data_IF_700292409201
#
_entry.id   IF_700292409201
#
_cell.length_a   1.000
_cell.length_b   1.000
_cell.length_c   1.000
_cell.angle_alpha   90.00
_cell.angle_beta   90.00
_cell.angle_gamma   90.00
#
_symmetry.space_group_name_H-M   'P 1'
#
loop_
_entity.id
_entity.type
_entity.pdbx_description
1 polymer ?
#
# COMPACT_ATOMS: atom_id res chain seq x y z
N UNK A 1 20.49 20.55 -6.46
CA UNK A 1 19.43 19.86 -7.39
C UNK A 1 19.31 18.30 -7.03
N UNK A 2 20.23 17.53 -7.85
CA UNK A 2 20.00 16.20 -7.92
C UNK A 2 20.92 15.89 -6.82
N UNK A 3 21.82 15.85 -6.24
CA UNK A 3 22.49 15.87 -4.97
C UNK A 3 21.39 15.62 -4.00
N UNK A 4 21.20 17.05 -3.70
CA UNK A 4 19.93 17.47 -2.51
C UNK A 4 18.45 17.73 -2.99
N UNK A 5 18.03 16.65 -3.53
CA UNK A 5 17.03 16.62 -4.02
C UNK A 5 15.69 17.37 -3.07
N UNK A 6 15.84 16.35 -1.89
CA UNK A 6 15.25 16.71 -0.95
C UNK A 6 15.44 18.58 -0.36
N UNK A 7 16.11 18.64 0.30
CA UNK A 7 16.20 20.04 0.50
C UNK A 7 15.53 21.54 -0.44
N UNK A 8 16.00 20.67 -1.84
CA UNK A 8 15.43 21.94 -3.00
C UNK A 8 13.80 21.49 -3.65
N UNK A 9 13.35 19.88 -3.17
CA UNK A 9 11.62 20.61 -3.08
C UNK A 9 11.33 20.75 -1.72
N UNK A 10 12.19 20.95 -0.95
CA UNK A 10 11.36 21.75 0.67
C UNK A 10 11.20 22.85 0.22
N UNK A 11 11.82 23.82 -0.52
CA UNK A 11 12.41 25.13 -0.34
C UNK A 11 11.01 25.34 -1.09
N UNK A 12 11.06 24.67 -2.71
CA UNK A 12 9.85 24.89 -3.40
C UNK A 12 8.31 24.83 -2.70
N UNK A 13 8.54 24.28 -1.51
CA UNK A 13 7.25 24.06 -1.18
C UNK A 13 6.66 22.46 -1.32
N UNK A 14 6.97 21.21 -1.80
CA UNK A 14 6.53 20.50 -1.41
C UNK A 14 5.47 19.72 -0.77
N UNK A 15 4.51 18.92 -0.53
CA UNK A 15 3.96 18.51 0.73
C UNK A 15 4.34 17.55 1.13
N UNK A 16 4.36 17.43 2.73
CA UNK A 16 5.13 16.58 3.29
C UNK A 16 4.35 15.15 3.82
N UNK A 17 4.49 14.20 2.80
CA UNK A 17 3.70 12.79 2.30
C UNK A 17 3.98 11.85 3.83
N UNK A 18 3.25 10.79 4.08
CA UNK A 18 3.13 9.71 4.49
C UNK A 18 3.48 8.71 4.38
N UNK A 19 5.67 8.71 3.99
CA UNK A 19 5.84 7.27 3.34
C UNK A 19 5.52 7.10 2.22
N UNK A 20 6.05 7.84 1.36
CA UNK A 20 5.82 7.14 0.21
C UNK A 20 6.47 5.54 -0.53
N UNK A 21 5.92 5.03 -0.83
CA UNK A 21 6.78 3.64 -1.67
C UNK A 21 6.48 3.50 -2.63
N UNK A 22 5.96 2.41 -3.29
CA UNK A 22 5.22 1.99 -5.08
C UNK A 22 4.37 2.99 -5.58
N UNK A 23 4.94 3.11 -6.66
CA UNK A 23 3.64 4.00 -7.64
C UNK A 23 2.75 2.84 -8.63
N UNK A 24 2.05 3.06 -9.23
CA UNK A 24 2.15 2.06 -10.37
C UNK A 24 0.75 2.52 -10.98
N UNK A 25 0.28 2.86 -12.84
CA UNK A 25 -0.33 3.07 -13.46
C UNK A 25 -0.79 2.40 -13.82
N UNK A 26 -2.22 2.54 -13.77
CA UNK A 26 -3.65 1.62 -14.76
C UNK A 26 -3.05 1.67 -16.24
N UNK A 27 -2.76 1.01 -16.99
CA UNK A 27 -2.51 1.00 -18.86
C UNK A 27 -3.88 1.67 -19.07
N UNK A 28 -4.92 1.26 -18.85
CA UNK A 28 -6.29 1.58 -19.34
C UNK A 28 -6.54 3.14 -19.17
N UNK A 29 -6.83 3.74 -17.84
CA UNK A 29 -6.98 4.39 -17.15
C UNK A 29 -6.01 6.26 -17.77
N UNK A 30 -5.04 5.57 -17.35
CA UNK A 30 -3.57 6.39 -16.80
C UNK A 30 -3.70 6.78 -15.63
N UNK A 31 -4.63 6.64 -15.06
CA UNK A 31 -4.46 6.44 -13.34
C UNK A 31 -3.45 5.99 -12.80
N UNK A 32 -2.56 7.01 -11.91
CA UNK A 32 -1.32 6.96 -11.38
C UNK A 32 -1.58 6.12 -9.44
N UNK A 33 -1.32 5.06 -8.98
CA UNK A 33 -2.05 5.18 -7.39
C UNK A 33 -0.34 5.41 -6.79
N UNK A 34 -0.49 5.75 -5.72
CA UNK A 34 0.78 5.67 -4.95
C UNK A 34 0.50 5.34 -3.46
N UNK A 35 1.25 4.62 -2.62
CA UNK A 35 0.75 3.82 -1.33
C UNK A 35 1.48 5.03 -0.28
N UNK A 36 0.83 4.87 0.99
CA UNK A 36 1.29 5.88 1.63
C UNK A 36 1.43 5.22 2.98
N UNK A 37 2.44 4.45 3.20
CA UNK A 37 2.28 3.11 4.17
C UNK A 37 2.17 3.13 5.43
N UNK A 38 2.28 4.54 5.94
CA UNK A 38 2.42 4.97 7.63
C UNK A 38 2.92 5.93 7.74
N UNK A 39 2.81 6.73 9.26
CA UNK A 39 3.75 8.23 9.37
C UNK A 39 3.10 8.32 10.87
N UNK A 40 3.45 7.44 11.66
CA UNK A 40 3.26 7.78 13.29
C UNK A 40 3.62 9.50 14.03
N UNK A 41 4.34 9.66 12.91
CA UNK A 41 5.09 10.74 13.54
C UNK A 41 4.09 12.41 13.25
N UNK A 42 2.96 12.06 12.06
CA UNK A 42 2.13 13.29 11.89
C UNK A 42 1.44 13.00 12.83
N UNK A 43 1.70 15.07 12.90
CA UNK A 43 1.36 15.54 14.29
C UNK A 43 -0.47 15.98 13.62
N UNK A 44 -1.13 16.23 15.05
CA UNK A 44 -2.21 16.81 14.62
C UNK A 44 -2.72 18.11 13.82
N UNK A 45 -3.50 18.73 13.13
CA UNK A 45 -3.64 19.51 12.32
C UNK A 45 -3.31 20.86 13.05
N UNK A 46 -3.78 20.93 14.51
CA UNK A 46 -3.65 22.28 14.99
C UNK A 46 -1.97 22.52 15.80
N UNK A 47 -0.88 21.55 15.30
CA UNK A 47 0.33 21.20 15.70
C UNK A 47 1.18 22.20 14.68
N UNK A 48 1.98 23.47 15.13
CA UNK A 48 3.13 23.61 14.12
C UNK A 48 4.05 22.75 13.79
N UNK A 49 4.21 22.82 12.26
CA UNK A 49 5.59 22.06 12.24
C UNK A 49 6.92 22.14 12.54
N UNK A 50 7.29 21.45 12.79
CA UNK A 50 9.29 21.38 13.29
C UNK A 50 9.62 21.01 11.94
N UNK A 51 10.79 21.58 12.06
CA UNK A 51 11.97 21.67 11.47
C UNK A 51 13.52 20.92 11.37
N UNK A 52 14.05 20.65 10.59
CA UNK A 52 15.05 19.68 11.04
C UNK A 52 16.32 20.65 10.91
N UNK A 53 17.60 20.10 11.07
CA UNK A 53 18.96 21.15 11.64
C UNK A 53 18.40 22.65 12.21
N UNK A 54 17.98 22.54 13.04
CA UNK A 54 17.84 23.79 13.86
C UNK A 54 16.79 24.76 12.83
N UNK A 55 16.21 24.73 12.14
CA UNK A 55 15.71 25.35 11.19
C UNK A 55 14.14 26.38 11.92
N UNK A 56 13.56 27.19 11.25
CA UNK A 56 12.44 28.01 11.41
C UNK A 56 11.82 27.98 10.77
N UNK A 57 11.84 28.05 9.02
CA UNK A 57 11.08 27.77 8.39
C UNK A 57 12.02 26.99 7.27
N UNK A 58 11.14 26.43 5.94
CA UNK A 58 11.77 25.84 5.02
C UNK A 58 12.58 27.06 3.68
N UNK A 59 12.10 28.15 3.85
CA UNK A 59 13.18 29.02 2.90
C UNK A 59 14.50 28.61 3.18
N UNK A 60 14.93 28.73 4.62
CA UNK A 60 16.04 28.42 5.15
C UNK A 60 17.20 26.95 4.42
N UNK A 61 18.22 27.19 3.85
CA UNK A 61 18.99 26.40 3.40
C UNK A 61 19.34 25.50 3.93
N UNK A 62 19.07 24.23 3.50
CA UNK A 62 19.06 22.51 4.34
C UNK A 62 18.25 22.37 5.47
N UNK A 63 17.58 22.94 5.02
CA UNK A 63 16.06 22.68 6.35
C UNK A 63 14.86 22.21 5.92
N UNK A 64 14.30 21.59 6.16
CA UNK A 64 13.28 20.43 5.50
C UNK A 64 12.50 20.02 6.94
N UNK A 65 10.96 19.65 6.48
CA UNK A 65 10.21 19.13 7.95
C UNK A 65 10.94 18.19 8.64
N UNK A 66 10.69 18.33 10.03
CA UNK A 66 11.02 17.48 11.01
C UNK A 66 9.48 16.45 11.63
N UNK A 67 8.78 16.92 11.71
CA UNK A 67 7.51 16.82 12.19
C UNK A 67 6.51 17.70 11.18
N UNK A 68 5.44 17.39 10.50
CA UNK A 68 4.44 17.76 9.99
C UNK A 68 2.91 17.47 10.23
N UNK A 69 2.26 18.50 10.57
CA UNK A 69 0.73 18.34 10.85
C UNK A 69 0.15 17.50 9.73
N UNK A 70 -0.85 17.64 9.51
CA UNK A 70 -2.25 16.35 8.98
C UNK A 70 -2.34 17.62 7.68
N UNK A 71 -2.90 17.53 6.79
CA UNK A 71 -3.50 17.66 5.52
C UNK A 71 -4.32 17.44 4.56
N UNK A 72 -4.74 17.56 3.54
CA UNK A 72 -5.71 16.90 2.44
C UNK A 72 -5.28 15.50 2.77
N UNK A 73 -3.69 15.17 2.16
CA UNK A 73 -3.53 14.29 1.31
C UNK A 73 -2.93 13.56 2.21
N UNK A 74 -3.11 13.41 3.64
CA UNK A 74 -2.28 13.21 4.90
C UNK A 74 -3.18 13.10 6.07
N UNK A 75 -4.38 12.75 5.96
CA UNK A 75 -5.67 13.54 6.95
C UNK A 75 -5.42 12.85 8.55
N UNK A 76 -4.42 11.66 9.06
CA UNK A 76 -4.67 11.10 10.18
C UNK A 76 -3.37 11.11 10.90
N UNK A 77 -3.38 12.01 11.81
CA UNK A 77 -2.43 11.99 13.13
C UNK A 77 -2.07 10.58 13.34
N UNK A 78 -1.05 10.29 13.91
CA UNK A 78 -0.41 9.20 14.59
C UNK A 78 -0.81 7.95 13.35
N UNK A 79 -0.65 8.12 12.34
CA UNK A 79 -1.41 7.27 11.25
C UNK A 79 -0.08 5.75 11.29
N UNK A 80 -0.86 4.92 11.62
CA UNK A 80 0.19 3.26 11.98
C UNK A 80 -0.63 2.60 10.70
N UNK A 81 -1.53 2.90 9.91
CA UNK A 81 -2.48 2.09 8.98
C UNK A 81 -1.94 2.03 7.55
N UNK A 82 -1.85 3.83 7.02
CA UNK A 82 -1.65 3.69 5.74
C UNK A 82 -2.54 3.78 4.72
N UNK A 83 -2.43 4.40 3.91
CA UNK A 83 -3.49 4.62 2.92
C UNK A 83 -2.43 4.70 1.38
N UNK A 84 -3.31 4.52 0.37
CA UNK A 84 -3.80 4.28 -1.29
C UNK A 84 -4.14 5.91 -1.56
N UNK A 85 -3.10 6.94 -2.27
CA UNK A 85 -4.13 7.83 -3.14
C UNK A 85 -4.02 7.53 -4.57
N UNK A 86 -4.42 7.80 -5.28
CA UNK A 86 -4.89 7.96 -6.70
C UNK A 86 -5.08 9.49 -7.41
N UNK A 87 -4.59 9.66 -8.38
CA UNK A 87 -4.32 10.68 -9.50
C UNK A 87 -4.47 10.70 -10.55
N UNK A 88 -5.04 11.51 -11.68
CA UNK A 88 -5.21 11.77 -12.98
C UNK A 88 -4.45 12.96 -13.20
N UNK A 89 -3.72 12.67 -14.29
CA UNK A 89 -2.90 14.24 -15.07
C UNK A 89 -3.73 14.76 -15.57
N UNK A 90 -4.07 15.85 -15.32
CA UNK A 90 -4.56 17.16 -15.92
C UNK A 90 -4.23 17.22 -17.47
N UNK A 91 -5.08 17.81 -18.47
CA UNK A 91 -4.52 18.63 -20.06
C UNK A 91 -3.45 19.84 -19.78
N UNK A 92 -3.86 20.14 -18.68
CA UNK A 92 -3.17 21.53 -18.11
C UNK A 92 -1.54 20.99 -17.55
N UNK A 93 -0.46 22.15 -18.06
CA UNK A 93 1.14 21.42 -17.14
C UNK A 93 1.14 21.51 -15.94
N UNK A 94 1.06 20.45 -15.23
CA UNK A 94 2.27 20.30 -13.95
C UNK A 94 0.90 20.61 -12.81
N UNK A 95 -0.07 20.00 -13.34
CA UNK A 95 -1.27 19.98 -13.13
C UNK A 95 -2.25 18.67 -12.84
N UNK A 96 -2.85 18.06 -11.75
CA UNK A 96 -3.65 16.51 -11.51
C UNK A 96 -4.92 16.83 -10.68
N UNK A 97 -5.65 15.87 -10.88
CA UNK A 97 -6.18 15.81 -9.86
C UNK A 97 -6.64 15.06 -8.86
N UNK A 98 -6.46 14.84 -7.55
CA UNK A 98 -5.80 13.38 -6.80
C UNK A 98 -7.17 12.99 -5.89
N UNK A 99 -7.64 11.76 -5.46
CA UNK A 99 -7.87 11.61 -4.28
C UNK A 99 -7.47 10.27 -3.71
N UNK A 100 -8.05 10.18 -2.39
CA UNK A 100 -7.17 9.33 -1.25
C UNK A 100 -8.36 7.98 -2.17
N UNK A 101 -7.78 6.47 -2.49
CA UNK A 101 -8.39 5.48 -3.06
C UNK A 101 -8.58 4.99 -1.96
N UNK A 102 -8.04 4.06 -1.24
CA UNK A 102 -8.06 3.34 0.24
C UNK A 102 -7.68 4.08 1.24
N UNK A 103 -8.10 3.84 2.41
CA UNK A 103 -7.37 3.85 4.03
C UNK A 103 -7.28 1.85 4.74
N UNK A 104 -5.86 1.96 4.83
CA UNK A 104 -6.05 1.09 5.85
C UNK A 104 -6.31 1.24 6.56
N UNK A 105 -6.70 0.65 7.67
CA UNK A 105 -7.13 0.48 9.10
C UNK A 105 -8.19 -1.17 9.40
N UNK A 106 -7.76 -1.26 10.58
CA UNK A 106 -8.92 -2.51 11.20
C UNK A 106 -10.15 -2.23 11.23
N UNK A 107 -10.89 -3.47 11.46
CA UNK A 107 -12.10 -3.24 11.42
C UNK A 107 -12.81 -2.19 12.35
N UNK A 108 -12.38 -2.59 13.81
CA UNK A 108 -12.82 -1.99 15.07
C UNK A 108 -11.98 -0.26 15.04
N UNK A 109 -10.99 0.33 14.36
CA UNK A 109 -10.49 1.45 14.25
C UNK A 109 -11.74 2.43 14.16
N UNK A 110 -11.28 3.75 14.97
CA UNK A 110 -12.26 4.87 15.09
C UNK A 110 -11.90 5.72 13.96
N UNK A 111 -10.90 5.37 13.44
CA UNK A 111 -10.71 6.21 12.17
C UNK A 111 -10.73 5.25 10.80
N UNK A 112 -11.08 4.15 10.64
CA UNK A 112 -11.92 3.33 9.33
C UNK A 112 -12.79 3.77 8.71
N UNK A 113 -11.68 4.63 7.84
CA UNK A 113 -12.39 5.58 6.99
C UNK A 113 -13.21 4.86 5.72
N UNK A 114 -12.42 4.11 5.51
CA UNK A 114 -13.15 2.91 3.93
C UNK A 114 -13.95 1.95 4.44
N UNK A 115 -14.27 1.93 5.71
CA UNK A 115 -15.30 1.01 6.08
C UNK A 115 -14.97 -0.75 6.56
N UNK A 116 -13.31 -0.77 5.73
CA UNK A 116 -12.87 -2.24 5.56
C UNK A 116 -13.46 -2.89 6.85
N UNK A 117 -13.58 -4.67 6.50
CA UNK A 117 -14.10 -5.72 7.16
C UNK A 117 -13.20 -5.99 7.48
N UNK A 118 -13.26 -7.16 8.33
CA UNK A 118 -13.13 -8.58 8.43
C UNK A 118 -12.22 -9.21 7.16
N UNK A 119 -13.14 -9.03 6.22
CA UNK A 119 -12.66 -9.73 4.78
C UNK A 119 -11.26 -9.06 3.55
N UNK A 120 -11.09 -7.98 4.10
CA UNK A 120 -10.31 -7.22 3.42
C UNK A 120 -9.50 -5.97 4.43
N UNK A 121 -9.50 -6.19 5.53
CA UNK A 121 -8.86 -5.15 6.62
C UNK A 121 -7.30 -5.33 6.25
N UNK A 122 -6.63 -4.09 6.04
CA UNK A 122 -5.08 -4.00 5.74
C UNK A 122 -4.51 -2.87 6.73
N UNK A 123 -2.98 -2.92 6.64
CA UNK A 123 -2.27 -1.66 6.73
C UNK A 123 -1.34 -1.94 6.20
N UNK A 124 -0.26 -0.83 6.33
CA UNK A 124 0.90 -0.57 5.67
C UNK A 124 0.82 -1.13 4.10
N UNK A 125 0.14 -0.18 3.34
CA UNK A 125 0.47 -0.88 2.07
C UNK A 125 1.57 -0.34 1.45
N UNK A 126 2.40 -0.74 1.00
CA UNK A 126 3.57 -0.76 0.03
C UNK A 126 4.06 -1.12 -0.99
N UNK A 127 3.75 -2.55 -1.72
CA UNK A 127 3.87 -2.87 -3.14
C UNK A 127 2.70 -2.72 -4.05
N UNK A 128 2.73 -1.97 -5.12
CA UNK A 128 1.81 -1.82 -5.98
C UNK A 128 1.95 -2.79 -6.95
N UNK A 129 1.41 -3.04 -8.24
CA UNK A 129 1.38 -3.63 -9.19
C UNK A 129 0.28 -3.21 -10.01
N UNK A 130 -0.28 -2.85 -11.29
CA UNK A 130 -1.14 -3.05 -12.47
C UNK A 130 -0.61 -4.08 -13.40
N UNK A 131 -1.80 -5.31 -13.10
CA UNK A 131 -1.79 -6.17 -14.50
C UNK A 131 -2.55 -5.90 -15.56
N UNK A 132 -1.75 -6.07 -16.78
CA UNK A 132 -2.23 -5.48 -18.01
C UNK A 132 -3.73 -6.77 -18.22
N UNK A 133 -4.90 -6.28 -18.55
CA UNK A 133 -5.91 -6.96 -18.96
C UNK A 133 -7.05 -6.23 -20.22
N UNK A 134 -7.20 -7.18 -20.88
CA UNK A 134 -8.59 -6.34 -21.84
C UNK A 134 -9.34 -5.87 -21.18
N UNK A 135 -9.84 -5.32 -21.83
CA UNK A 135 -11.65 -4.68 -21.68
C UNK A 135 -11.49 -3.60 -20.10
N UNK A 136 -10.21 -3.20 -19.58
CA UNK A 136 -10.12 -2.38 -18.68
C UNK A 136 -10.25 -3.35 -17.09
N UNK A 137 -10.34 -4.65 -17.67
CA UNK A 137 -10.08 -5.80 -16.08
C UNK A 137 -8.93 -5.68 -15.44
N UNK A 138 -8.43 -4.53 -15.60
CA UNK A 138 -6.87 -4.73 -14.68
C UNK A 138 -6.92 -4.75 -13.53
N UNK A 139 -6.07 -5.62 -12.89
CA UNK A 139 -6.50 -5.61 -11.13
C UNK A 139 -5.22 -5.17 -10.52
N UNK A 140 -5.63 -4.06 -10.16
CA UNK A 140 -4.59 -3.42 -9.08
C UNK A 140 -4.02 -4.23 -7.85
N UNK A 141 -2.65 -5.04 -8.04
CA UNK A 141 -2.34 -5.94 -6.92
C UNK A 141 -1.67 -4.65 -5.78
N UNK A 142 -2.13 -5.13 -4.23
CA UNK A 142 -1.91 -4.46 -3.28
C UNK A 142 -1.35 -5.41 -2.25
N UNK A 143 0.38 -5.43 -2.43
CA UNK A 143 0.93 -5.79 -1.12
C UNK A 143 0.89 -5.14 0.17
N UNK A 144 1.24 -5.70 0.92
CA UNK A 144 1.82 -4.94 2.91
C UNK A 144 3.17 -5.31 3.36
N UNK A 145 3.85 -4.76 4.26
CA UNK A 145 4.74 -4.35 5.15
C UNK A 145 4.09 -4.06 6.14
N UNK A 146 3.37 -4.81 7.41
CA UNK A 146 3.05 -3.93 8.09
C UNK A 146 3.34 -4.56 9.63
N UNK A 147 3.57 -2.97 10.05
CA UNK A 147 3.82 -3.23 11.73
C UNK A 147 2.95 -3.21 12.77
N UNK A 148 1.44 -2.70 12.27
CA UNK A 148 0.44 -2.14 13.09
C UNK A 148 -0.15 -3.38 13.77
N UNK A 149 0.13 -3.12 15.41
CA UNK A 149 -0.91 -4.11 16.41
C UNK A 149 -2.01 -4.93 16.14
N UNK A 150 -2.64 -3.39 15.52
CA UNK A 150 -4.30 -3.98 15.26
C UNK A 150 -4.70 -4.57 14.20
N UNK A 151 -3.75 -5.11 13.08
CA UNK A 151 -3.98 -5.94 11.81
C UNK A 151 -2.84 -7.22 11.90
N UNK A 152 -1.68 -7.06 12.60
CA UNK A 152 -0.74 -8.27 12.69
C UNK A 152 -1.13 -9.09 13.90
N UNK A 153 -2.37 -8.98 14.86
CA UNK A 153 -2.65 -9.93 15.71
C UNK A 153 -3.85 -10.86 15.16
N UNK A 154 -4.40 -10.12 13.70
CA UNK A 154 -5.65 -10.91 13.06
C UNK A 154 -4.98 -11.59 11.86
N UNK A 155 -4.05 -11.13 11.24
CA UNK A 155 -3.59 -11.92 10.16
C UNK A 155 -2.02 -11.30 9.56
N UNK A 156 -1.05 -11.85 9.23
CA UNK A 156 0.06 -11.55 8.66
C UNK A 156 -0.33 -10.62 7.13
N UNK A 157 1.29 -10.31 6.83
CA UNK A 157 1.38 -9.12 5.36
C UNK A 157 0.60 -9.99 4.22
N UNK A 158 0.06 -9.47 3.56
CA UNK A 158 -1.07 -10.12 2.78
C UNK A 158 -0.79 -9.33 1.22
N UNK A 159 -1.53 -10.22 0.36
CA UNK A 159 -1.48 -9.84 -1.29
C UNK A 159 -2.90 -9.76 -1.08
N UNK A 160 -3.70 -8.35 -1.45
CA UNK A 160 -5.18 -8.20 -2.26
C UNK A 160 -5.18 -7.52 -3.30
N UNK A 161 -6.06 -7.61 -3.80
CA UNK A 161 -6.89 -7.52 -5.50
C UNK A 161 -8.04 -6.21 -5.45
N UNK A 162 -8.36 -5.37 -6.56
CA UNK A 162 -9.19 -4.79 -6.98
C UNK A 162 -9.30 -4.38 -8.00
N UNK A 163 -10.53 -4.66 -8.80
CA UNK A 163 -10.64 -3.99 -9.68
C UNK A 163 -11.12 -2.88 -9.74
N UNK A 164 -10.17 -1.75 -10.37
CA UNK A 164 -10.46 0.00 -10.53
C UNK A 164 -11.58 -0.04 -10.87
N UNK A 165 -11.53 -0.17 -12.52
CA UNK A 165 -12.44 0.31 -13.94
C UNK A 165 -14.13 -0.05 -13.44
N UNK A 166 -14.54 0.71 -13.25
CA UNK A 166 -16.67 1.09 -12.69
C UNK A 166 -16.62 1.09 -11.01
N UNK A 167 -15.22 1.59 -10.15
CA UNK A 167 -15.26 2.36 -9.06
C UNK A 167 -15.28 4.11 -9.19
N UNK A 168 -15.71 4.22 -10.25
CA UNK A 168 -15.86 5.68 -10.95
C UNK A 168 -17.19 6.28 -10.39
N UNK A 169 -17.03 6.74 -9.18
CA UNK A 169 -17.57 8.11 -9.18
C UNK A 169 -18.21 7.90 -7.77
N UNK A 170 -17.05 8.77 -6.22
CA UNK A 170 -17.88 9.73 -5.52
C UNK A 170 -17.87 10.40 -5.97
N UNK A 171 -18.94 11.47 -6.48
CA UNK A 171 -19.18 12.64 -5.96
C UNK A 171 -18.85 13.04 -4.36
N UNK A 172 -17.86 13.17 -3.83
CA UNK A 172 -18.02 13.46 -2.54
C UNK A 172 -16.09 13.44 -1.95
N UNK A 173 -15.97 13.93 -0.78
CA UNK A 173 -14.59 14.24 0.11
C UNK A 173 -14.26 12.81 0.44
N UNK A 174 -14.75 11.65 0.16
CA UNK A 174 -14.90 10.10 0.79
C UNK A 174 -13.99 9.50 0.29
N UNK A 175 -13.31 8.36 0.75
CA UNK A 175 -11.89 7.42 -0.38
C UNK A 175 -12.91 6.43 -1.58
N UNK A 176 -12.47 6.28 -2.49
CA UNK A 176 -13.00 5.36 -3.32
C UNK A 176 -13.75 3.91 -3.02
N UNK A 177 -12.77 3.21 -2.46
CA UNK A 177 -12.93 2.04 -1.92
C UNK A 177 -13.84 2.55 -0.18
N UNK A 178 -15.15 2.44 -0.24
CA UNK A 178 -15.82 2.60 1.14
C UNK A 178 -17.07 1.15 1.68
N UNK A 179 -17.57 1.77 2.19
CA UNK A 179 -18.27 0.39 3.38
C UNK A 179 -19.66 0.59 1.95
N UNK A 180 -20.06 1.18 1.02
CA UNK A 180 -20.54 0.51 -0.21
C UNK A 180 -20.38 -0.41 -1.07
N UNK A 181 -18.66 -0.59 -0.98
CA UNK A 181 -18.09 -1.33 -2.24
C UNK A 181 -16.96 -2.52 -1.99
N UNK A 182 -16.79 -2.96 -0.20
CA UNK A 182 -16.29 -3.61 -0.14
C UNK A 182 -15.85 -4.74 -0.66
N UNK A 183 -16.76 -5.59 -1.77
CA UNK A 183 -16.61 -6.69 -2.22
C UNK A 183 -16.00 -6.21 -3.30
N UNK A 184 -15.36 -5.43 -3.63
CA UNK A 184 -14.53 -4.83 -4.79
C UNK A 184 -13.17 -5.25 -4.34
N UNK A 185 -12.35 -4.90 -3.28
CA UNK A 185 -11.45 -5.21 -2.73
C UNK A 185 -11.46 -6.52 -1.89
N UNK A 186 -10.42 -7.48 -2.69
CA UNK A 186 -10.65 -8.72 -1.86
C UNK A 186 -8.80 -9.15 -1.48
N UNK A 187 -8.75 -9.68 -0.55
CA UNK A 187 -7.77 -10.21 0.12
C UNK A 187 -7.35 -11.74 -0.62
N UNK A 188 -6.36 -11.82 -1.38
CA UNK A 188 -6.13 -12.92 -2.20
C UNK A 188 -5.12 -13.83 -1.54
N UNK A 189 -4.32 -13.29 -1.29
CA UNK A 189 -2.99 -14.60 -0.22
C UNK A 189 -2.95 -13.80 1.13
N UNK A 190 -2.00 -14.51 1.94
CA UNK A 190 -1.69 -14.49 3.24
C UNK A 190 -0.43 -14.87 3.22
N UNK A 191 1.05 -13.64 3.59
CA UNK A 191 1.94 -14.62 3.87
C UNK A 191 2.32 -15.45 5.01
N UNK A 192 3.54 -16.07 4.58
CA UNK A 192 4.07 -16.19 6.32
C UNK A 192 3.94 -15.52 7.56
N UNK A 193 4.37 -16.00 8.59
CA UNK A 193 4.49 -15.72 9.65
C UNK A 193 5.95 -14.63 9.77
N UNK A 194 5.76 -13.59 9.81
CA UNK A 194 6.71 -12.19 10.02
C UNK A 194 7.30 -12.21 8.76
N UNK A 195 6.63 -12.21 7.73
CA UNK A 195 7.01 -11.82 6.57
C UNK A 195 6.47 -10.50 6.10
N UNK A 196 7.11 -9.77 5.67
CA UNK A 196 6.04 -8.75 4.53
C UNK A 196 5.88 -9.94 3.30
N UNK A 197 5.12 -9.06 2.37
CA UNK A 197 4.86 -9.74 1.23
C UNK A 197 4.74 -8.79 -0.09
N UNK A 198 6.19 -8.47 -0.97
CA UNK A 198 6.56 -7.49 -1.83
C UNK A 198 6.94 -8.25 -3.07
N UNK A 199 7.68 -7.29 -4.29
CA UNK A 199 7.64 -7.31 -5.50
C UNK A 199 6.70 -8.47 -5.85
N UNK A 200 5.82 -8.09 -7.44
CA UNK A 200 4.71 -8.93 -7.99
C UNK A 200 5.10 -8.51 -9.59
N UNK A 201 4.71 -9.87 -10.31
CA UNK A 201 4.62 -9.59 -11.54
C UNK A 201 4.03 -11.04 -11.95
N UNK A 202 3.35 -10.62 -12.96
CA UNK A 202 2.33 -12.45 -14.04
C UNK A 202 3.11 -12.57 -14.91
N UNK A 203 3.13 -13.50 -15.89
CA UNK A 203 3.41 -14.08 -16.97
C UNK A 203 2.59 -13.59 -17.75
N UNK A 204 2.70 -13.27 -19.23
CA UNK A 204 1.58 -12.04 -20.23
C UNK A 204 0.51 -12.85 -20.24
N UNK A 205 -0.06 -14.57 -20.44
CA UNK A 205 -0.88 -15.36 -20.39
C UNK A 205 -1.46 -15.40 -18.87
N UNK A 206 -0.85 -14.81 -17.92
CA UNK A 206 -1.61 -14.43 -16.95
C UNK A 206 -1.82 -15.69 -15.99
N UNK A 207 -1.39 -16.78 -16.20
CA UNK A 207 -1.51 -17.80 -15.75
C UNK A 207 -0.63 -18.74 -14.73
N UNK A 208 0.39 -17.86 -14.38
CA UNK A 208 1.12 -17.46 -13.28
C UNK A 208 1.82 -16.22 -12.82
N UNK A 209 1.66 -16.11 -11.38
CA UNK A 209 1.46 -14.87 -10.53
C UNK A 209 2.92 -15.28 -9.60
N UNK A 210 3.82 -14.63 -9.52
CA UNK A 210 5.45 -14.23 -8.79
C UNK A 210 5.27 -13.30 -7.91
N UNK A 211 5.46 -13.88 -6.59
CA UNK A 211 5.23 -12.72 -5.36
C UNK A 211 6.34 -13.14 -4.71
N UNK A 212 6.73 -12.09 -4.44
CA UNK A 212 8.29 -12.30 -2.91
C UNK A 212 7.66 -12.33 -1.70
N UNK A 213 7.94 -13.11 -0.65
CA UNK A 213 8.11 -13.60 0.50
C UNK A 213 9.65 -13.19 0.94
N UNK A 214 9.60 -11.31 2.02
CA UNK A 214 10.85 -11.49 2.44
C UNK A 214 10.68 -11.93 3.47
N UNK A 215 11.80 -11.87 4.40
CA UNK A 215 12.40 -11.79 5.83
C UNK A 215 11.31 -12.73 6.79
N UNK A 216 11.36 -14.37 6.01
CA UNK A 216 10.03 -14.69 6.56
C UNK A 216 10.19 -15.51 8.35
N UNK A 217 9.63 -15.16 9.19
CA UNK A 217 10.19 -16.15 10.05
C UNK A 217 10.21 -17.10 10.52
N UNK A 218 9.40 -17.75 9.41
CA UNK A 218 9.14 -19.65 9.58
C UNK A 218 8.85 -20.45 8.32
N UNK A 219 9.53 -19.48 7.02
CA UNK A 219 9.35 -19.75 5.52
C UNK A 219 10.56 -19.67 5.15
N UNK A 220 10.83 -21.36 3.48
CA UNK A 220 9.82 -22.61 4.14
C UNK A 220 10.91 -23.20 5.18
N UNK A 221 9.51 -23.96 5.97
CA UNK A 221 10.17 -24.42 7.23
C UNK A 221 10.64 -26.29 7.00
N UNK A 222 10.72 -26.47 5.97
CA UNK A 222 11.39 -27.82 5.79
C UNK A 222 11.39 -27.85 4.01
N UNK A 223 12.34 -28.50 3.27
CA UNK A 223 12.59 -28.97 1.83
C UNK A 223 10.94 -29.89 1.13
N UNK A 224 10.24 -30.16 1.89
CA UNK A 224 8.76 -30.72 1.39
C UNK A 224 7.62 -29.07 1.29
N UNK A 225 7.87 -28.64 2.21
CA UNK A 225 6.91 -27.63 2.84
C UNK A 225 6.16 -26.60 1.78
N UNK A 226 6.26 -26.94 0.41
CA UNK A 226 5.80 -26.51 -0.58
C UNK A 226 3.96 -26.35 -1.13
N UNK A 227 3.45 -26.86 0.32
CA UNK A 227 2.14 -27.82 0.17
C UNK A 227 1.33 -27.49 1.69
N UNK A 228 2.66 -26.93 2.49
CA UNK A 228 1.74 -26.67 3.88
C UNK A 228 1.29 -25.46 4.10
N UNK A 229 0.45 -25.29 5.27
CA UNK A 229 -0.11 -23.41 5.44
C UNK A 229 1.00 -22.86 6.48
N UNK A 230 1.70 -21.91 5.43
CA UNK A 230 2.77 -21.22 6.01
C UNK A 230 2.34 -20.18 7.11
N UNK A 231 1.02 -20.39 7.58
CA UNK A 231 0.36 -19.20 8.59
C UNK A 231 0.81 -19.70 10.19
N UNK A 232 0.87 -21.25 9.92
CA UNK A 232 0.93 -22.30 11.12
C UNK A 232 2.56 -21.97 11.53
N UNK A 233 2.76 -21.63 12.90
CA UNK A 233 4.25 -21.20 13.53
C UNK A 233 4.98 -22.40 13.71
N UNK A 234 5.99 -22.90 13.00
CA UNK A 234 6.79 -24.08 13.06
C UNK A 234 7.38 -24.56 14.22
N UNK A 235 7.23 -25.81 14.42
CA UNK A 235 8.10 -26.47 15.10
C UNK A 235 9.65 -26.72 15.31
N UNK A 236 10.19 -26.53 16.43
CA UNK A 236 11.85 -27.00 16.36
C UNK A 236 12.95 -25.73 15.85
N UNK A 237 13.96 -25.81 15.42
CA UNK A 237 14.91 -24.86 14.42
C UNK A 237 14.59 -25.30 12.95
N UNK A 238 13.64 -23.64 12.66
CA UNK A 238 13.78 -23.36 11.19
C UNK A 238 14.95 -22.64 10.57
N UNK A 239 15.36 -22.45 9.91
CA UNK A 239 15.99 -21.76 9.14
C UNK A 239 14.98 -21.22 7.81
N UNK A 240 14.42 -20.38 8.22
CA UNK A 240 13.82 -19.40 7.19
C UNK A 240 14.34 -18.42 6.11
N UNK A 241 14.30 -18.34 4.85
CA UNK A 241 14.62 -18.03 3.46
C UNK A 241 13.22 -17.49 3.01
N UNK A 242 14.00 -15.90 2.44
CA UNK A 242 13.07 -14.86 1.58
C UNK A 242 13.27 -16.08 0.20
N UNK A 243 11.95 -15.87 -0.33
CA UNK A 243 11.56 -16.78 -1.44
C UNK A 243 10.43 -16.47 -2.76
N UNK A 244 10.95 -16.17 -3.61
CA UNK A 244 9.58 -16.20 -4.42
C UNK A 244 8.75 -17.23 -5.19
N UNK A 245 7.36 -17.20 -4.50
CA UNK A 245 6.33 -17.74 -4.48
C UNK A 245 5.83 -17.85 -6.31
N UNK A 246 5.23 -18.87 -6.81
CA UNK A 246 4.51 -19.13 -7.97
C UNK A 246 3.33 -19.24 -7.27
N UNK A 247 1.89 -18.33 -7.91
CA UNK A 247 0.83 -18.79 -7.82
C UNK A 247 -0.06 -19.17 -9.01
N UNK A 248 -0.24 -20.67 -9.19
CA UNK A 248 -1.47 -21.03 -10.67
C UNK A 248 -2.68 -21.62 -9.91
N UNK A 249 -3.61 -21.24 -10.98
CA UNK A 249 -4.52 -21.93 -11.18
C UNK A 249 -4.56 -23.44 -11.25
N UNK A 250 -5.36 -24.63 -10.31
CA UNK A 250 -5.05 -25.91 -10.14
C UNK A 250 -5.73 -26.10 -12.14
N UNK A 251 -6.88 -25.49 -12.35
CA UNK A 251 -7.09 -25.75 -13.37
C UNK A 251 -6.36 -25.03 -14.82
N UNK A 252 -5.25 -24.56 -14.51
CA UNK A 252 -4.33 -23.78 -15.14
C UNK A 252 -5.14 -22.45 -16.34
N UNK A 253 -5.90 -21.91 -15.73
CA UNK A 253 -6.43 -20.60 -16.38
C UNK A 253 -5.61 -19.24 -15.27
N UNK A 254 -5.99 -18.27 -15.90
CA UNK A 254 -5.43 -17.04 -15.59
C UNK A 254 -5.97 -16.66 -13.99
N UNK A 255 -4.95 -16.84 -13.36
CA UNK A 255 -4.92 -15.93 -12.32
C UNK A 255 -6.02 -14.77 -12.00
N UNK A 256 -6.83 -14.24 -11.22
CA UNK A 256 -7.35 -13.68 -10.67
C UNK A 256 -9.06 -13.12 -11.64
N UNK A 257 -9.27 -14.39 -12.13
CA UNK A 257 -10.51 -14.41 -12.85
C UNK A 257 -11.63 -15.19 -12.01
#
# INVERSE_FOLDING_TARGET
IIINTCDAADLLGATPMDRPEWASVDPASGEVYLTLTNNTQRTAEETAPTYTNNGEHLEQAGVGYDLAPTNAANPRANNEAGHIIRWRESRLPNAFTWEVFVFGAAVDDADNLSGLTEMNQFASPDGLWFDERDDGQGILWIQTDNGYEGITEYTNDQLLAVVPNGLDEIQGTGPVVNSSNQQQLKRFAVGPNGCEVTGIFATPDKTALFINIQHPGNWPADDNALVQDATVAASGQVRPRASTVVIQKRDGGPVGV
#
